data_IF_877596986067
#
_entry.id   IF_877596986067
#
_cell.length_a   1.000
_cell.length_b   1.000
_cell.length_c   1.000
_cell.angle_alpha   90.00
_cell.angle_beta   90.00
_cell.angle_gamma   90.00
#
_symmetry.space_group_name_H-M   'P 1'
#
loop_
_entity.id
_entity.type
_entity.pdbx_description
1 polymer ?
#
# COMPACT_ATOMS: atom_id res chain seq x y z
N UNK A 1 -0.14 78.84 -0.33
CA UNK A 1 -1.40 78.42 -0.66
C UNK A 1 -1.60 78.17 -1.93
N UNK A 2 -1.96 76.53 -2.34
CA UNK A 2 -1.88 76.22 -3.66
C UNK A 2 -3.19 77.02 -4.62
N UNK A 3 -3.68 76.28 -5.39
CA UNK A 3 -3.66 75.38 -6.40
C UNK A 3 -3.59 75.52 -7.69
N UNK A 4 -3.77 74.25 -8.54
CA UNK A 4 -4.67 74.00 -9.66
C UNK A 4 -3.64 73.81 -11.03
N UNK A 5 -3.61 73.07 -12.32
CA UNK A 5 -3.92 72.35 -12.75
C UNK A 5 -3.74 71.39 -13.66
N UNK A 6 -3.39 69.82 -13.84
CA UNK A 6 -4.09 69.33 -14.88
C UNK A 6 -2.62 69.47 -16.63
N UNK A 7 -2.11 67.79 -17.14
CA UNK A 7 -1.14 67.12 -18.05
C UNK A 7 -1.80 67.54 -19.33
N UNK A 8 -1.06 67.29 -19.98
CA UNK A 8 -0.15 66.84 -20.53
C UNK A 8 1.03 66.63 -22.01
N UNK A 9 1.98 66.59 -21.73
CA UNK A 9 2.90 66.96 -22.89
C UNK A 9 3.65 65.73 -23.80
N UNK A 10 3.40 65.78 -24.98
CA UNK A 10 3.26 64.97 -26.55
C UNK A 10 5.14 64.36 -26.82
N UNK A 11 5.05 62.97 -27.18
CA UNK A 11 6.59 62.86 -27.75
C UNK A 11 7.65 62.63 -27.25
N UNK A 12 8.40 61.38 -26.85
CA UNK A 12 9.36 60.87 -28.69
C UNK A 12 9.07 59.59 -28.88
N UNK A 13 9.09 58.92 -30.38
CA UNK A 13 9.30 57.83 -30.48
C UNK A 13 11.40 57.87 -30.68
N UNK A 14 11.50 56.91 -30.08
CA UNK A 14 12.86 55.67 -30.58
C UNK A 14 12.48 54.38 -31.01
N UNK A 15 12.47 54.52 -32.56
CA UNK A 15 12.52 53.19 -33.31
C UNK A 15 13.57 52.01 -32.89
N UNK A 16 13.77 50.82 -32.39
CA UNK A 16 14.83 49.76 -32.54
C UNK A 16 14.23 48.17 -32.61
N UNK A 17 14.04 48.47 -34.06
CA UNK A 17 13.93 46.98 -34.56
C UNK A 17 15.41 45.92 -34.38
N UNK A 18 14.90 45.13 -33.23
CA UNK A 18 16.06 43.52 -33.40
C UNK A 18 15.50 42.77 -33.96
N UNK A 19 16.65 42.51 -34.69
CA UNK A 19 16.07 40.98 -35.95
C UNK A 19 16.47 39.92 -35.33
N UNK A 20 15.38 38.70 -35.94
CA UNK A 20 15.43 37.61 -35.88
C UNK A 20 16.42 37.20 -36.51
N UNK A 21 17.77 35.67 -36.09
CA UNK A 21 18.44 34.99 -36.94
C UNK A 21 17.29 34.03 -37.23
N UNK A 22 16.87 33.50 -38.78
CA UNK A 22 16.39 32.31 -38.64
C UNK A 22 17.74 31.51 -38.77
N UNK A 23 17.92 30.14 -38.38
CA UNK A 23 18.73 29.26 -39.18
C UNK A 23 17.89 27.71 -38.61
N UNK A 24 17.48 27.03 -39.30
CA UNK A 24 17.11 25.75 -39.80
C UNK A 24 18.48 24.78 -39.43
N UNK A 25 17.96 23.91 -38.59
CA UNK A 25 18.68 23.00 -38.18
C UNK A 25 17.74 21.34 -37.54
N UNK A 26 17.45 20.93 -38.68
CA UNK A 26 16.81 19.42 -38.17
C UNK A 26 16.95 18.46 -37.63
N UNK A 27 16.40 19.03 -36.09
CA UNK A 27 16.86 17.48 -35.21
C UNK A 27 15.54 17.08 -35.14
N UNK A 28 15.42 15.38 -35.42
CA UNK A 28 14.86 14.57 -35.25
C UNK A 28 14.80 14.49 -33.90
N UNK A 29 13.56 14.53 -33.22
CA UNK A 29 12.42 14.14 -31.90
C UNK A 29 12.49 13.35 -32.05
N UNK A 30 13.68 12.34 -31.05
CA UNK A 30 13.24 11.54 -30.21
C UNK A 30 12.73 12.16 -28.94
N UNK A 31 11.43 11.42 -28.46
CA UNK A 31 11.16 11.13 -27.67
C UNK A 31 11.25 10.44 -26.72
N UNK A 32 11.81 11.73 -25.62
CA UNK A 32 12.32 10.93 -24.27
C UNK A 32 11.03 11.18 -22.93
N UNK A 33 10.65 9.67 -23.25
CA UNK A 33 9.97 9.64 -22.23
C UNK A 33 10.46 9.66 -20.41
N UNK A 34 10.00 10.59 -19.76
CA UNK A 34 10.29 11.33 -18.26
C UNK A 34 10.19 9.73 -17.66
N UNK A 35 11.54 8.92 -17.53
CA UNK A 35 11.67 8.10 -16.52
C UNK A 35 11.34 7.97 -14.97
N UNK A 36 10.35 8.36 -14.50
CA UNK A 36 10.47 8.29 -12.77
C UNK A 36 11.89 7.41 -12.07
N UNK A 37 12.81 8.21 -11.46
CA UNK A 37 14.16 7.40 -10.90
C UNK A 37 13.53 7.99 -9.65
N UNK A 38 13.34 7.49 -8.91
CA UNK A 38 13.55 7.76 -6.81
C UNK A 38 14.72 6.44 -6.61
N UNK A 39 15.87 7.52 -6.75
CA UNK A 39 17.07 7.61 -5.97
C UNK A 39 17.08 8.20 -4.54
N UNK A 40 16.99 6.69 -3.48
CA UNK A 40 17.20 6.92 -2.11
C UNK A 40 18.76 6.22 -1.15
N UNK A 41 19.36 6.97 -0.98
CA UNK A 41 20.83 6.78 -0.51
C UNK A 41 20.46 6.28 0.72
N UNK A 42 21.12 5.25 1.16
CA UNK A 42 20.70 4.59 2.68
C UNK A 42 22.03 5.13 3.27
N UNK A 43 21.92 5.25 4.39
CA UNK A 43 22.45 5.47 5.39
C UNK A 43 22.56 4.85 7.01
N UNK A 44 23.22 3.44 6.60
CA UNK A 44 23.19 2.55 7.73
C UNK A 44 24.46 2.17 8.11
N UNK A 45 24.83 1.54 9.28
CA UNK A 45 26.64 0.99 9.31
C UNK A 45 26.46 -0.15 9.35
N UNK A 46 28.25 -0.80 9.48
CA UNK A 46 28.27 -2.11 8.60
C UNK A 46 27.71 -3.36 9.65
N UNK A 47 27.95 -4.78 9.15
CA UNK A 47 27.62 -6.11 9.18
C UNK A 47 26.20 -6.79 9.40
N UNK A 48 25.54 -6.63 8.23
CA UNK A 48 24.58 -7.59 7.65
C UNK A 48 25.20 -8.53 6.63
N UNK A 49 24.83 -9.86 6.76
CA UNK A 49 25.55 -10.88 5.71
C UNK A 49 24.44 -10.85 4.28
N UNK A 50 22.99 -9.67 4.16
CA UNK A 50 22.82 -9.62 3.04
C UNK A 50 23.48 -9.37 1.74
N UNK A 51 24.49 -10.46 1.31
CA UNK A 51 24.76 -10.18 -0.26
C UNK A 51 23.71 -9.71 -1.07
N UNK A 52 23.44 -8.33 -1.44
CA UNK A 52 22.70 -7.41 -2.06
C UNK A 52 22.59 -8.14 -3.65
N UNK A 53 21.49 -8.04 -4.04
CA UNK A 53 21.48 -8.56 -5.76
C UNK A 53 20.98 -7.65 -6.56
N UNK A 54 22.06 -6.52 -6.82
CA UNK A 54 21.15 -4.98 -7.03
C UNK A 54 20.65 -4.77 -8.78
N UNK A 55 21.13 -5.98 -9.28
CA UNK A 55 20.66 -6.15 -10.39
C UNK A 55 19.30 -6.53 -11.09
N UNK A 56 18.03 -7.67 -10.17
CA UNK A 56 16.94 -7.64 -10.56
C UNK A 56 16.26 -6.96 -9.39
N UNK A 57 16.43 -5.95 -9.27
CA UNK A 57 16.18 -4.65 -7.69
C UNK A 57 15.72 -3.43 -9.08
N UNK A 58 14.85 -3.53 -9.85
CA UNK A 58 14.80 -2.22 -10.76
C UNK A 58 13.08 -2.32 -10.37
N UNK A 59 12.94 -1.31 -8.99
CA UNK A 59 12.10 -1.17 -8.48
C UNK A 59 11.33 -0.20 -8.82
N UNK A 60 10.22 -0.77 -9.88
CA UNK A 60 9.09 0.38 -10.11
C UNK A 60 7.36 -0.40 -9.58
N UNK A 61 6.47 -0.26 -9.24
CA UNK A 61 5.25 -0.50 -9.48
C UNK A 61 4.88 -1.27 -10.64
N UNK A 62 4.25 -2.07 -10.62
CA UNK A 62 4.33 -2.36 -12.44
C UNK A 62 2.91 -1.86 -12.75
N UNK A 63 3.24 -1.31 -14.21
CA UNK A 63 2.27 -0.22 -14.60
C UNK A 63 0.85 -0.87 -15.24
N UNK A 64 0.90 -2.22 -15.29
CA UNK A 64 -0.28 -2.95 -15.45
C UNK A 64 -0.07 -4.33 -14.58
N UNK A 65 -1.77 -4.16 -14.21
CA UNK A 65 -2.53 -5.26 -13.78
C UNK A 65 -3.63 -6.39 -14.06
N UNK A 66 -4.01 -7.49 -13.70
CA UNK A 66 -4.92 -8.27 -14.24
C UNK A 66 -6.02 -7.25 -13.24
N UNK A 67 -6.79 -7.26 -13.85
CA UNK A 67 -8.22 -6.84 -13.14
C UNK A 67 -8.71 -7.63 -12.06
N UNK A 68 -9.47 -7.05 -10.83
CA UNK A 68 -10.06 -7.74 -10.03
C UNK A 68 -10.98 -8.71 -10.45
N UNK A 69 -10.56 -10.09 -9.98
CA UNK A 69 -11.34 -10.95 -10.27
C UNK A 69 -12.24 -11.54 -8.64
N UNK A 70 -13.29 -11.85 -8.79
CA UNK A 70 -13.89 -12.46 -7.18
C UNK A 70 -13.46 -13.94 -6.90
N UNK A 71 -12.83 -13.92 -5.56
CA UNK A 71 -11.75 -14.83 -5.32
C UNK A 71 -12.79 -15.76 -4.63
N UNK A 72 -13.44 -17.39 -4.52
CA UNK A 72 -14.09 -18.02 -3.83
C UNK A 72 -12.89 -18.37 -2.83
N UNK A 73 -12.56 -18.08 -1.91
CA UNK A 73 -11.69 -18.12 -1.04
C UNK A 73 -12.15 -19.21 0.40
N UNK A 74 -12.87 -20.96 -0.37
CA UNK A 74 -13.54 -21.40 0.32
C UNK A 74 -12.05 -22.13 1.15
N UNK A 75 -11.15 -22.00 0.29
CA UNK A 75 -10.00 -23.19 0.89
C UNK A 75 -9.76 -22.75 2.74
N UNK A 76 -10.05 -21.46 2.76
CA UNK A 76 -9.52 -20.35 4.01
C UNK A 76 -10.50 -20.66 5.04
N UNK A 77 -10.18 -21.21 6.26
CA UNK A 77 -10.71 -21.66 7.51
C UNK A 77 -11.36 -20.01 7.90
N UNK A 78 -12.94 -20.09 7.80
CA UNK A 78 -13.79 -18.55 7.77
C UNK A 78 -13.48 -17.97 8.83
N UNK A 79 -12.80 -18.39 10.05
CA UNK A 79 -12.69 -17.78 11.01
C UNK A 79 -11.20 -17.05 11.13
N UNK A 80 -10.36 -17.34 10.67
CA UNK A 80 -9.06 -16.72 10.80
C UNK A 80 -9.50 -16.11 9.15
N UNK A 81 -9.95 -16.34 8.33
CA UNK A 81 -10.81 -15.13 7.56
C UNK A 81 -11.42 -13.72 7.73
N UNK A 82 -12.16 -13.77 8.77
CA UNK A 82 -12.57 -13.17 9.38
C UNK A 82 -12.33 -12.37 10.23
N UNK A 83 -11.19 -13.03 10.99
CA UNK A 83 -10.36 -11.55 10.92
C UNK A 83 -9.48 -10.77 10.27
N UNK A 84 -9.44 -11.20 9.02
CA UNK A 84 -8.11 -10.18 7.90
C UNK A 84 -9.03 -9.31 7.61
N UNK A 85 -10.47 -9.79 7.95
CA UNK A 85 -11.45 -8.75 6.58
C UNK A 85 -11.78 -7.69 7.62
N UNK A 86 -12.53 -7.77 9.17
CA UNK A 86 -13.29 -7.21 9.80
C UNK A 86 -11.79 -5.73 10.80
N UNK A 87 -10.38 -6.22 10.37
CA UNK A 87 -9.68 -5.63 11.88
C UNK A 87 -9.04 -4.30 10.47
N UNK A 88 -8.50 -3.58 11.26
CA UNK A 88 -7.71 -2.31 10.73
C UNK A 88 -6.67 -2.71 10.85
N UNK A 89 -5.27 -2.78 9.91
CA UNK A 89 -3.95 -2.99 10.17
C UNK A 89 -3.23 -1.84 9.80
N UNK A 90 -2.18 -2.24 10.94
CA UNK A 90 -1.12 -1.13 10.99
C UNK A 90 -0.03 -1.97 9.40
N UNK A 91 0.49 -1.64 8.66
CA UNK A 91 1.50 -2.06 7.55
C UNK A 91 2.69 -1.80 8.10
N UNK A 92 3.04 -2.14 7.72
CA UNK A 92 4.91 -2.47 7.39
C UNK A 92 5.49 -3.93 6.32
N UNK A 93 6.92 -3.32 5.61
CA UNK A 93 7.18 -4.22 5.15
C UNK A 93 8.66 -4.99 6.04
N UNK A 94 9.04 -6.25 5.54
CA UNK A 94 9.83 -7.13 6.44
C UNK A 94 10.82 -7.75 5.28
N UNK A 95 11.71 -7.74 5.28
CA UNK A 95 12.98 -8.30 4.78
C UNK A 95 12.79 -10.10 5.36
N UNK A 96 13.37 -10.79 3.83
CA UNK A 96 13.00 -12.20 4.29
C UNK A 96 13.28 -12.44 5.36
N UNK A 97 13.02 -14.02 5.83
CA UNK A 97 13.33 -14.21 7.02
C UNK A 97 14.56 -15.08 7.13
N UNK A 98 15.74 -15.31 7.59
CA UNK A 98 16.65 -16.15 7.69
C UNK A 98 15.88 -17.80 8.19
N UNK A 99 16.23 -18.50 7.79
CA UNK A 99 15.69 -19.94 8.38
C UNK A 99 14.14 -19.96 9.00
N UNK A 100 13.28 -19.01 8.69
CA UNK A 100 11.97 -19.45 9.33
C UNK A 100 11.77 -20.42 8.08
N UNK A 101 10.68 -21.34 9.26
CA UNK A 101 10.27 -22.73 8.92
C UNK A 101 8.82 -22.98 9.44
N UNK A 102 8.10 -22.78 7.78
CA UNK A 102 6.22 -22.92 8.33
C UNK A 102 5.85 -24.57 9.63
N UNK A 103 6.99 -25.46 9.46
CA UNK A 103 6.74 -26.99 10.17
C UNK A 103 6.92 -26.46 11.83
N UNK A 104 7.73 -25.35 11.97
CA UNK A 104 8.47 -24.91 13.08
C UNK A 104 7.11 -23.98 14.28
N UNK A 105 5.88 -23.57 13.93
CA UNK A 105 5.34 -22.93 14.39
C UNK A 105 4.61 -22.91 15.45
N UNK A 106 4.43 -24.18 16.20
CA UNK A 106 4.37 -24.20 17.46
C UNK A 106 5.66 -23.93 18.31
N UNK A 107 6.90 -24.10 18.03
CA UNK A 107 8.04 -23.42 18.70
C UNK A 107 8.24 -22.38 18.38
N UNK A 108 7.89 -21.44 17.47
CA UNK A 108 7.81 -19.94 17.15
C UNK A 108 6.92 -19.16 18.49
N UNK A 109 5.53 -20.29 18.63
CA UNK A 109 4.30 -19.41 19.38
C UNK A 109 5.20 -20.18 21.05
N UNK A 110 5.55 -20.94 21.45
CA UNK A 110 6.49 -20.98 22.83
C UNK A 110 7.50 -20.16 23.09
N UNK A 111 8.28 -20.19 21.71
CA UNK A 111 9.86 -18.61 22.15
C UNK A 111 9.30 -17.34 21.88
N UNK A 112 8.51 -17.00 21.34
CA UNK A 112 7.57 -16.01 21.46
C UNK A 112 6.98 -15.59 22.94
N UNK A 113 6.19 -16.58 22.99
CA UNK A 113 5.32 -16.41 24.51
C UNK A 113 6.56 -16.19 25.89
N UNK A 114 7.70 -16.85 25.58
CA UNK A 114 8.65 -16.69 26.62
C UNK A 114 9.31 -15.57 26.60
N UNK A 115 9.44 -15.11 25.40
CA UNK A 115 10.51 -13.69 25.34
C UNK A 115 9.61 -12.49 25.69
N UNK A 116 8.07 -12.60 25.25
CA UNK A 116 7.54 -11.41 25.95
C UNK A 116 7.04 -11.90 27.37
N UNK A 117 7.12 -12.47 28.07
CA UNK A 117 7.32 -13.15 29.66
C UNK A 117 8.97 -12.34 30.11
N UNK A 118 9.70 -12.77 29.46
CA UNK A 118 11.24 -12.32 29.66
C UNK A 118 11.47 -10.63 29.51
N UNK A 119 10.51 -10.03 28.62
CA UNK A 119 10.77 -8.55 28.28
C UNK A 119 10.03 -7.97 29.02
N UNK A 120 8.91 -8.52 29.77
CA UNK A 120 8.30 -7.61 30.90
C UNK A 120 8.59 -7.71 31.90
N UNK A 121 9.97 -8.53 32.69
CA UNK A 121 10.57 -8.88 33.80
C UNK A 121 11.56 -7.49 33.65
N UNK A 122 12.28 -7.51 32.53
CA UNK A 122 13.42 -7.08 32.28
C UNK A 122 13.30 -5.32 32.71
N UNK A 123 11.97 -4.62 31.98
CA UNK A 123 11.40 -3.51 32.25
C UNK A 123 10.84 -2.95 33.69
N UNK A 124 10.53 -4.14 34.79
CA UNK A 124 10.05 -4.08 36.17
C UNK A 124 11.42 -3.67 36.56
N UNK A 125 12.34 -2.12 36.56
CA UNK A 125 13.25 -2.07 37.60
C UNK A 125 12.15 -1.21 38.95
N UNK A 126 11.95 -1.79 39.66
CA UNK A 126 11.12 -1.25 40.95
C UNK A 126 9.83 -1.17 40.92
N UNK A 127 9.32 -2.31 42.04
CA UNK A 127 7.61 -1.94 42.57
C UNK A 127 6.76 -2.61 41.88
N UNK A 128 6.24 -3.96 41.91
CA UNK A 128 4.84 -3.82 42.65
C UNK A 128 4.66 -5.71 42.50
N UNK A 129 4.40 -6.10 43.22
CA UNK A 129 4.07 -7.84 43.24
C UNK A 129 2.84 -7.76 42.87
N UNK A 130 2.06 -7.48 41.66
CA UNK A 130 1.23 -7.68 41.14
C UNK A 130 0.95 -8.96 40.43
N UNK A 131 -0.21 -9.68 40.19
CA UNK A 131 -0.33 -11.12 39.75
C UNK A 131 0.15 -10.75 37.86
N UNK A 132 1.26 -11.36 37.16
CA UNK A 132 1.63 -11.08 36.44
C UNK A 132 0.65 -11.49 34.83
N UNK A 133 0.38 -10.45 34.10
CA UNK A 133 -0.74 -10.60 32.96
C UNK A 133 0.10 -12.39 31.76
N UNK A 134 -0.20 -13.23 32.22
CA UNK A 134 0.68 -14.32 31.35
C UNK A 134 -0.07 -14.14 29.59
N UNK A 135 0.36 -14.05 29.17
CA UNK A 135 0.35 -13.68 27.11
C UNK A 135 0.70 -15.73 26.89
N UNK A 136 -0.27 -15.62 26.02
CA UNK A 136 -0.45 -17.16 25.19
C UNK A 136 -0.09 -16.80 23.39
N UNK A 137 0.85 -17.04 22.93
CA UNK A 137 0.77 -16.85 21.52
C UNK A 137 0.47 -17.99 20.36
N UNK A 138 0.23 -17.79 19.76
CA UNK A 138 -0.23 -18.55 18.57
C UNK A 138 0.14 -17.97 16.83
N UNK A 139 0.86 -19.10 16.69
CA UNK A 139 0.99 -18.99 15.05
C UNK A 139 0.08 -19.87 14.73
N UNK A 140 -0.40 -19.75 13.26
CA UNK A 140 -0.59 -20.22 12.14
C UNK A 140 -0.77 -20.52 10.86
N UNK A 141 -1.11 -20.76 10.20
CA UNK A 141 -0.97 -21.00 8.87
C UNK A 141 -2.43 -20.57 8.33
N UNK A 142 -2.72 -19.30 6.95
CA UNK A 142 -3.97 -19.34 6.38
C UNK A 142 -4.12 -20.16 5.45
N UNK A 143 -3.88 -20.90 5.03
CA UNK A 143 -4.31 -21.60 3.38
C UNK A 143 -4.98 -21.09 2.68
N UNK A 144 -3.97 -21.29 1.13
CA UNK A 144 -4.89 -20.83 -0.10
C UNK A 144 -5.03 -19.27 0.16
N UNK A 145 -4.04 -19.02 0.12
CA UNK A 145 -3.32 -17.08 0.24
C UNK A 145 -2.53 -17.27 -0.71
N UNK A 146 -1.45 -18.36 -0.66
CA UNK A 146 -0.36 -17.99 -1.60
C UNK A 146 -1.39 -18.82 -3.33
N UNK A 147 -1.05 -17.66 -4.12
CA UNK A 147 -1.66 -17.87 -5.94
C UNK A 147 -0.72 -18.88 -6.46
N UNK A 148 0.62 -18.51 -6.32
CA UNK A 148 1.61 -18.89 -7.08
C UNK A 148 2.39 -19.95 -5.87
N UNK A 149 3.34 -20.88 -6.82
CA UNK A 149 3.93 -22.41 -6.54
C UNK A 149 5.28 -21.61 -5.70
N UNK A 150 5.66 -20.36 -6.14
CA UNK A 150 6.80 -19.50 -5.34
C UNK A 150 6.38 -18.76 -4.09
N UNK A 151 5.16 -18.85 -4.28
CA UNK A 151 4.63 -17.83 -3.15
C UNK A 151 4.17 -19.11 -1.61
N UNK A 152 4.75 -18.44 -0.62
CA UNK A 152 4.63 -18.82 0.80
C UNK A 152 3.62 -18.74 1.61
N UNK A 153 2.97 -19.40 1.66
CA UNK A 153 2.01 -19.23 3.02
C UNK A 153 1.85 -18.09 3.97
N UNK A 154 0.69 -17.93 3.97
CA UNK A 154 0.37 -16.76 4.68
C UNK A 154 0.37 -16.91 6.44
N UNK A 155 0.88 -16.40 7.63
CA UNK A 155 0.81 -16.69 8.53
C UNK A 155 0.59 -15.92 9.00
N UNK A 156 -0.59 -16.04 9.97
CA UNK A 156 -1.44 -15.77 11.54
C UNK A 156 -0.70 -15.87 12.85
N UNK A 157 -0.61 -14.60 13.36
CA UNK A 157 0.16 -14.71 14.44
C UNK A 157 -0.94 -14.08 15.94
N UNK A 158 -1.58 -14.63 16.78
CA UNK A 158 -2.79 -13.92 17.90
C UNK A 158 -1.94 -13.98 19.50
N UNK A 159 -1.69 -13.08 19.81
CA UNK A 159 -1.51 -12.89 21.08
C UNK A 159 -2.89 -12.62 21.88
N UNK A 160 -2.97 -13.63 22.83
CA UNK A 160 -3.71 -13.67 24.01
C UNK A 160 -3.62 -13.54 25.62
N UNK A 161 -4.48 -12.49 26.44
CA UNK A 161 -3.83 -12.65 28.01
C UNK A 161 -5.52 -12.79 28.69
N UNK A 162 -5.01 -13.84 29.34
CA UNK A 162 -6.00 -14.17 30.38
C UNK A 162 -6.01 -13.46 31.44
N UNK A 163 -7.23 -12.41 31.48
CA UNK A 163 -7.67 -11.55 32.37
C UNK A 163 -7.60 -12.56 33.94
N UNK A 164 -6.98 -11.48 35.06
CA UNK A 164 -6.66 -11.90 35.99
C UNK A 164 -7.98 -12.75 37.08
N UNK A 165 -9.19 -12.30 36.65
CA UNK A 165 -10.72 -12.68 37.05
C UNK A 165 -11.21 -13.90 36.34
N UNK A 166 -10.41 -14.18 35.50
CA UNK A 166 -11.25 -14.46 34.11
C UNK A 166 -11.39 -16.49 34.86
N UNK A 167 -12.94 -17.06 34.62
CA UNK A 167 -13.11 -18.37 34.86
C UNK A 167 -12.61 -19.16 34.24
N UNK A 168 -12.21 -20.36 34.69
CA UNK A 168 -11.33 -21.31 33.67
C UNK A 168 -11.73 -21.45 32.36
N UNK A 169 -13.49 -21.49 32.08
CA UNK A 169 -13.79 -21.60 30.95
C UNK A 169 -13.72 -20.31 29.81
N UNK A 170 -13.61 -19.29 30.26
CA UNK A 170 -13.78 -17.38 29.77
C UNK A 170 -12.94 -17.66 28.62
N UNK A 171 -13.53 -17.57 26.96
CA UNK A 171 -12.66 -17.27 26.01
C UNK A 171 -11.81 -16.44 25.98
N UNK A 172 -10.32 -16.87 25.73
CA UNK A 172 -9.35 -15.47 25.78
C UNK A 172 -9.34 -14.54 24.94
N UNK A 173 -9.58 -13.47 24.91
CA UNK A 173 -9.55 -12.56 23.87
C UNK A 173 -8.14 -11.94 23.00
N UNK A 174 -8.27 -12.37 21.53
CA UNK A 174 -7.25 -11.70 21.09
C UNK A 174 -6.45 -10.59 21.76
N UNK A 175 -5.68 -9.71 22.03
CA UNK A 175 -5.16 -8.37 22.75
C UNK A 175 -4.25 -7.96 21.63
N UNK A 176 -3.66 -8.93 20.59
CA UNK A 176 -3.28 -8.36 19.55
C UNK A 176 -2.99 -9.29 18.43
N UNK A 177 -3.25 -9.11 17.39
CA UNK A 177 -3.07 -9.82 16.42
C UNK A 177 -2.35 -9.22 15.28
N UNK A 178 -1.54 -10.13 14.06
CA UNK A 178 -0.35 -9.80 13.06
C UNK A 178 -0.20 -10.97 12.27
N UNK A 179 -0.40 -10.62 11.05
CA UNK A 179 -0.09 -11.61 9.91
C UNK A 179 1.16 -11.12 8.88
N UNK A 180 1.93 -12.00 8.08
CA UNK A 180 3.02 -11.99 7.05
C UNK A 180 2.43 -12.67 6.18
N UNK A 181 3.08 -12.61 4.78
CA UNK A 181 2.43 -12.59 3.83
C UNK A 181 2.93 -12.61 2.57
N UNK A 182 3.14 -12.85 1.20
CA UNK A 182 3.44 -13.29 -0.16
C UNK A 182 2.42 -13.26 -0.75
N UNK A 183 1.98 -12.48 -1.72
CA UNK A 183 0.66 -12.98 -2.66
C UNK A 183 1.17 -12.34 -4.07
N UNK A 184 1.53 -13.28 -4.84
CA UNK A 184 2.13 -13.40 -6.06
C UNK A 184 3.28 -11.89 -6.20
N UNK A 185 4.46 -12.43 -5.58
CA UNK A 185 5.61 -12.00 -5.45
C UNK A 185 5.68 -12.07 -6.52
N UNK A 186 7.15 -11.47 -6.89
CA UNK A 186 7.96 -11.33 -7.99
C UNK A 186 8.67 -12.97 -8.37
N UNK A 187 8.19 -13.45 -9.26
CA UNK A 187 8.82 -14.92 -9.64
C UNK A 187 10.66 -14.82 -9.42
N UNK A 188 11.12 -13.85 -10.17
CA UNK A 188 12.34 -13.81 -10.56
C UNK A 188 13.16 -13.43 -9.08
N UNK A 189 12.57 -12.24 -8.28
CA UNK A 189 13.20 -12.12 -6.73
C UNK A 189 13.16 -13.33 -6.05
N UNK A 190 11.93 -13.67 -6.02
CA UNK A 190 11.54 -15.06 -4.92
C UNK A 190 13.04 -16.73 -5.18
N UNK A 191 12.99 -16.85 -6.74
CA UNK A 191 13.50 -17.52 -6.80
C UNK A 191 15.25 -17.44 -6.78
N UNK A 192 15.47 -15.91 -6.91
CA UNK A 192 16.79 -15.38 -6.59
C UNK A 192 17.30 -15.83 -5.20
N UNK A 193 16.21 -15.65 -4.13
CA UNK A 193 17.19 -16.20 -3.04
C UNK A 193 17.47 -16.84 -2.25
N UNK A 194 18.81 -16.98 -1.49
CA UNK A 194 18.98 -18.47 -0.96
C UNK A 194 18.33 -18.89 -0.36
N UNK A 195 18.35 -20.28 -0.40
CA UNK A 195 17.10 -21.59 0.07
C UNK A 195 16.98 -21.29 1.66
N UNK A 196 17.80 -20.95 2.49
CA UNK A 196 17.83 -20.60 3.77
C UNK A 196 16.81 -19.52 3.97
N UNK A 197 16.28 -18.66 3.39
CA UNK A 197 15.53 -17.65 2.97
C UNK A 197 13.86 -17.57 3.26
N UNK A 198 12.80 -17.08 3.00
CA UNK A 198 11.19 -17.06 3.05
C UNK A 198 10.98 -15.52 3.25
N UNK A 199 10.13 -15.53 1.94
CA UNK A 199 10.10 -13.58 1.78
C UNK A 199 8.68 -13.89 2.04
N UNK A 200 8.29 -13.05 3.30
CA UNK A 200 7.01 -12.72 3.52
C UNK A 200 6.94 -11.27 3.92
N UNK A 201 6.86 -10.37 2.75
CA UNK A 201 7.43 -8.75 3.05
C UNK A 201 6.44 -8.00 3.19
N UNK A 202 5.13 -8.34 2.94
CA UNK A 202 4.32 -7.75 3.96
C UNK A 202 3.96 -7.72 5.52
N UNK A 203 3.71 -7.35 6.11
CA UNK A 203 3.36 -7.28 7.46
C UNK A 203 1.87 -6.49 7.94
N UNK A 204 1.25 -6.92 8.65
CA UNK A 204 -0.21 -6.70 9.17
C UNK A 204 0.15 -6.85 10.94
N UNK A 205 -0.42 -5.61 11.64
CA UNK A 205 -0.50 -5.38 12.64
C UNK A 205 -2.07 -4.97 13.60
N UNK A 206 -1.75 -5.62 14.38
CA UNK A 206 -3.47 -4.97 15.03
C UNK A 206 -3.41 -5.41 16.74
N UNK A 207 -3.45 -3.88 17.41
CA UNK A 207 -3.29 -4.33 18.66
C UNK A 207 -2.02 -3.20 19.17
N UNK A 208 -1.80 -2.96 20.77
CA UNK A 208 -1.41 -2.34 21.66
C UNK A 208 0.09 -2.17 20.67
N UNK A 209 0.41 -1.03 20.47
CA UNK A 209 2.15 -0.64 19.70
C UNK A 209 3.30 -1.18 20.91
N UNK A 210 3.13 -0.95 22.24
CA UNK A 210 4.13 -2.41 22.63
C UNK A 210 4.48 -3.66 22.52
N UNK A 211 3.15 -4.19 22.06
CA UNK A 211 3.20 -5.39 21.38
C UNK A 211 4.06 -6.11 20.48
N UNK A 212 3.24 -4.93 19.33
CA UNK A 212 4.05 -4.49 17.82
C UNK A 212 5.58 -4.63 17.87
N UNK A 213 5.36 -3.73 18.68
CA UNK A 213 7.36 -3.60 19.14
C UNK A 213 8.31 -5.00 19.24
N UNK A 214 7.82 -5.40 20.40
CA UNK A 214 8.13 -6.45 20.89
C UNK A 214 8.36 -7.75 19.81
N UNK A 215 7.20 -8.03 18.69
CA UNK A 215 7.09 -9.33 18.55
C UNK A 215 7.86 -8.88 17.33
N UNK A 216 8.11 -7.21 16.51
CA UNK A 216 9.45 -6.84 15.76
C UNK A 216 10.12 -7.37 16.46
N UNK A 217 10.76 -7.22 17.34
CA UNK A 217 12.24 -7.06 17.71
C UNK A 217 12.41 -8.48 18.07
N UNK A 218 11.72 -9.35 18.34
CA UNK A 218 12.07 -10.95 17.98
C UNK A 218 12.13 -11.68 16.89
N UNK A 219 10.83 -11.02 16.11
CA UNK A 219 11.47 -11.61 14.66
C UNK A 219 12.74 -11.16 13.89
N UNK A 220 12.73 -9.79 14.36
CA UNK A 220 14.53 -9.41 13.73
C UNK A 220 15.98 -9.90 14.75
N UNK A 221 15.88 -10.41 15.88
CA UNK A 221 16.89 -10.76 16.56
C UNK A 221 16.69 -12.46 16.03
N UNK A 222 15.10 -13.46 16.14
CA UNK A 222 15.46 -14.44 15.65
C UNK A 222 15.45 -15.43 14.01
N UNK A 223 15.53 -13.91 13.36
CA UNK A 223 15.37 -14.98 11.74
C UNK A 223 15.80 -14.01 10.99
N UNK A 224 17.00 -12.68 12.18
CA UNK A 224 17.52 -12.01 11.29
C UNK A 224 17.10 -10.93 9.92
N UNK A 225 16.11 -10.13 10.45
CA UNK A 225 14.84 -9.94 8.94
C UNK A 225 15.46 -8.19 10.13
N UNK A 226 14.52 -7.55 9.01
CA UNK A 226 14.44 -6.26 9.63
C UNK A 226 12.69 -5.24 8.62
N UNK A 227 11.83 -4.31 9.86
CA UNK A 227 11.05 -4.11 9.57
C UNK A 227 11.59 -2.56 9.25
N UNK A 228 10.22 -2.19 8.18
CA UNK A 228 10.12 -0.92 8.20
C UNK A 228 8.27 -0.28 8.04
N UNK A 229 8.06 0.64 8.39
CA UNK A 229 6.90 1.42 8.08
C UNK A 229 6.48 1.57 6.31
N UNK A 230 5.43 0.70 6.33
CA UNK A 230 4.96 0.72 5.12
C UNK A 230 3.89 1.84 4.27
N UNK A 231 4.26 2.81 3.65
CA UNK A 231 3.04 3.93 3.56
C UNK A 231 2.93 3.83 2.11
N UNK A 232 1.15 3.64 2.26
CA UNK A 232 0.67 3.60 0.99
C UNK A 232 0.32 5.03 -0.06
N UNK A 233 1.71 4.70 -1.04
CA UNK A 233 2.09 5.72 -1.87
C UNK A 233 0.99 6.44 -2.52
N UNK A 234 0.79 8.08 -2.81
CA UNK A 234 -0.83 8.40 -3.73
C UNK A 234 -1.21 7.21 -5.07
N UNK A 235 0.00 7.35 -5.60
CA UNK A 235 0.01 5.90 -6.45
C UNK A 235 -1.08 4.85 -6.20
N UNK A 236 -0.24 4.32 -5.10
CA UNK A 236 -1.11 3.05 -4.65
C UNK A 236 -2.34 3.15 -4.34
N UNK A 237 -2.81 4.69 -3.32
CA UNK A 237 -4.48 4.82 -3.50
C UNK A 237 -4.75 4.34 -4.75
N UNK A 238 -4.24 5.33 -6.04
CA UNK A 238 -5.14 5.43 -7.29
C UNK A 238 -5.32 4.37 -7.43
N UNK A 239 -4.11 3.18 -7.49
CA UNK A 239 -4.77 1.75 -7.60
C UNK A 239 -5.99 1.05 -6.87
N UNK A 240 -5.77 1.18 -6.04
CA UNK A 240 -6.73 0.43 -5.06
C UNK A 240 -7.85 1.87 -5.08
N UNK A 241 -8.23 2.26 -5.90
CA UNK A 241 -9.35 3.03 -6.05
C UNK A 241 -10.05 2.66 -7.20
N UNK A 242 -8.96 2.38 -8.40
CA UNK A 242 -9.39 1.84 -9.33
C UNK A 242 -10.21 0.34 -9.44
N UNK A 243 -9.10 -0.51 -8.93
CA UNK A 243 -9.41 -1.77 -8.63
C UNK A 243 -10.40 -2.14 -7.76
N UNK A 244 -10.79 -1.27 -6.54
CA UNK A 244 -12.18 -1.71 -5.95
C UNK A 244 -13.21 -1.24 -7.03
N UNK A 245 -13.12 0.09 -7.63
CA UNK A 245 -14.24 0.64 -8.32
C UNK A 245 -14.50 -0.10 -9.81
N UNK A 246 -13.76 -0.86 -10.60
CA UNK A 246 -13.81 -2.19 -10.93
C UNK A 246 -14.48 -3.56 -10.75
N UNK A 247 -15.07 -3.58 -9.45
CA UNK A 247 -15.61 -4.53 -8.79
C UNK A 247 -17.02 -4.37 -8.68
N UNK A 248 -17.62 -3.36 -8.75
CA UNK A 248 -18.65 -2.43 -8.92
C UNK A 248 -19.94 -3.64 -9.45
N UNK A 249 -19.51 -3.99 -10.39
CA UNK A 249 -21.05 -5.16 -11.11
C UNK A 249 -20.61 -6.15 -10.29
N UNK A 250 -20.08 -6.75 -9.46
CA UNK A 250 -19.85 -8.29 -8.92
C UNK A 250 -20.66 -7.50 -6.94
N UNK A 251 -20.31 -6.57 -6.95
CA UNK A 251 -20.06 -6.65 -5.14
C UNK A 251 -20.21 -5.21 -4.89
N UNK A 252 -20.75 -4.21 -5.64
CA UNK A 252 -21.54 -3.19 -5.32
C UNK A 252 -20.76 -1.53 -4.06
N UNK A 253 -20.26 -1.17 -4.82
CA UNK A 253 -19.17 -0.67 -3.70
C UNK A 253 -19.70 0.49 -2.94
N UNK A 254 -21.26 0.48 -3.17
CA UNK A 254 -21.78 1.68 -2.21
C UNK A 254 -21.52 2.95 -2.78
N UNK A 255 -20.20 3.45 -2.93
CA UNK A 255 -19.84 4.84 -2.46
C UNK A 255 -17.99 5.30 -3.08
N UNK A 256 -18.10 5.70 -3.65
CA UNK A 256 -16.69 5.92 -3.09
C UNK A 256 -16.05 7.65 -2.62
N UNK A 257 -15.36 6.88 -1.54
CA UNK A 257 -15.10 7.88 -0.53
C UNK A 257 -13.26 8.19 -1.24
N UNK A 258 -12.97 9.93 -0.90
CA UNK A 258 -11.46 10.00 -0.66
C UNK A 258 -11.88 11.35 -0.03
N UNK A 259 -9.89 11.28 0.56
CA UNK A 259 -10.33 12.85 1.80
C UNK A 259 -8.39 13.13 0.98
N UNK A 260 -8.93 14.15 1.16
CA UNK A 260 -7.53 14.60 0.79
C UNK A 260 -7.33 16.06 1.63
N UNK A 261 -5.48 16.16 1.63
CA UNK A 261 -5.47 17.39 2.50
C UNK A 261 -4.73 18.50 1.44
N UNK A 262 -5.22 19.64 1.45
CA UNK A 262 -4.75 20.98 0.81
C UNK A 262 -3.62 21.58 1.84
N UNK A 263 -2.40 21.67 0.66
CA UNK A 263 -1.47 22.41 1.87
C UNK A 263 -1.73 24.24 1.61
N UNK A 264 -2.96 24.37 2.50
CA UNK A 264 -3.50 25.89 2.82
C UNK A 264 -3.09 26.00 4.23
N UNK A 265 -2.54 27.41 4.99
CA UNK A 265 -2.89 27.58 6.26
C UNK A 265 -4.03 28.11 6.83
N UNK A 266 -4.79 27.36 7.85
CA UNK A 266 -4.72 26.13 8.06
C UNK A 266 -5.14 25.11 7.45
N UNK A 267 -4.34 23.99 7.23
CA UNK A 267 -4.65 22.62 6.20
C UNK A 267 -6.12 22.71 6.04
N UNK A 268 -6.87 22.54 4.98
CA UNK A 268 -7.76 22.33 4.46
C UNK A 268 -7.86 20.63 4.00
N UNK A 269 -8.67 19.85 5.00
CA UNK A 269 -9.55 18.60 4.63
C UNK A 269 -10.47 19.00 3.97
N UNK A 270 -10.32 17.93 2.45
CA UNK A 270 -11.37 17.63 1.37
C UNK A 270 -12.15 16.76 1.71
N UNK A 271 -13.26 15.81 1.91
CA UNK A 271 -13.96 14.93 1.94
C UNK A 271 -14.94 14.97 0.70
N UNK A 272 -14.29 14.18 -0.85
CA UNK A 272 -15.15 14.04 -1.88
C UNK A 272 -15.57 12.63 -1.47
N UNK A 273 -16.66 12.36 -1.69
CA UNK A 273 -18.21 11.25 -1.84
C UNK A 273 -18.62 10.94 -3.12
N UNK A 274 -18.40 10.07 -3.91
CA UNK A 274 -19.07 10.06 -5.63
C UNK A 274 -19.73 8.57 -4.85
N UNK A 275 -21.06 8.52 -5.43
CA UNK A 275 -21.93 7.58 -5.85
C UNK A 275 -21.50 6.40 -6.77
N UNK A 276 -21.71 5.31 -6.31
CA UNK A 276 -21.36 4.15 -7.09
C UNK A 276 -21.73 3.47 -8.33
N UNK A 277 -22.70 4.29 -9.04
CA UNK A 277 -23.18 4.35 -10.47
C UNK A 277 -22.03 5.04 -11.14
N UNK A 278 -22.15 6.94 -10.62
CA UNK A 278 -21.12 7.73 -11.15
C UNK A 278 -19.87 7.44 -11.43
N UNK A 279 -18.97 6.86 -10.29
CA UNK A 279 -17.64 6.59 -10.24
C UNK A 279 -17.50 4.94 -11.08
N UNK A 280 -18.28 4.36 -11.33
CA UNK A 280 -18.56 3.26 -11.99
C UNK A 280 -18.72 3.75 -13.42
N UNK A 281 -19.48 4.64 -14.08
CA UNK A 281 -19.69 5.07 -15.74
C UNK A 281 -18.39 6.37 -15.61
N UNK A 282 -17.81 6.71 -14.89
CA UNK A 282 -16.61 7.38 -15.05
C UNK A 282 -15.55 6.32 -15.69
N UNK A 283 -15.27 5.15 -14.79
CA UNK A 283 -14.04 4.17 -14.88
C UNK A 283 -14.44 3.72 -15.85
N UNK A 284 -15.88 3.32 -16.39
CA UNK A 284 -16.16 2.35 -17.63
C UNK A 284 -16.46 2.83 -18.74
N UNK A 285 -16.18 4.69 -18.66
CA UNK A 285 -15.71 5.45 -20.13
C UNK A 285 -14.09 5.66 -20.32
N UNK A 286 -13.40 5.29 -19.59
CA UNK A 286 -12.03 5.32 -19.57
C UNK A 286 -11.77 4.15 -20.03
N UNK A 287 -11.87 2.90 -19.46
CA UNK A 287 -11.81 1.77 -20.01
C UNK A 287 -12.17 1.66 -21.95
N UNK A 288 -13.29 2.14 -21.93
CA UNK A 288 -13.76 2.49 -23.46
C UNK A 288 -13.01 2.59 -24.35
N UNK A 289 -12.58 4.33 -23.88
CA UNK A 289 -11.74 5.13 -24.85
C UNK A 289 -10.65 4.32 -24.68
N UNK A 290 -9.71 3.96 -23.98
CA UNK A 290 -8.49 2.96 -24.58
C UNK A 290 -8.58 1.79 -25.49
N UNK A 291 -10.08 0.69 -25.41
CA UNK A 291 -10.48 -0.32 -26.52
C UNK A 291 -10.38 0.51 -27.56
N UNK A 292 -10.89 1.81 -27.64
CA UNK A 292 -11.69 1.79 -28.84
C UNK A 292 -9.96 2.45 -29.38
N UNK A 293 -8.95 2.97 -28.56
CA UNK A 293 -7.58 3.92 -29.31
C UNK A 293 -6.78 2.21 -29.96
N UNK A 294 -6.83 0.81 -28.64
CA UNK A 294 -6.07 0.01 -29.14
C UNK A 294 -6.83 -0.83 -30.30
N UNK A 295 -7.99 -0.77 -30.73
CA UNK A 295 -9.10 -1.28 -32.01
C UNK A 295 -8.18 -0.88 -33.01
N UNK A 296 -7.53 0.41 -33.13
CA UNK A 296 -7.04 1.15 -34.21
C UNK A 296 -5.54 0.43 -34.39
N UNK A 297 -5.25 0.00 -34.01
CA UNK A 297 -3.57 -0.53 -33.94
C UNK A 297 -3.94 -2.78 -34.17
N UNK A 298 -3.13 -3.04 -34.84
CA UNK A 298 -3.39 -3.92 -35.15
C UNK A 298 -3.34 -5.38 -33.73
N UNK A 299 -3.81 -6.13 -33.81
CA UNK A 299 -4.36 -7.26 -33.29
C UNK A 299 -3.18 -8.09 -32.04
N UNK A 300 -3.46 -7.62 -30.77
CA UNK A 300 -3.02 -8.05 -29.68
C UNK A 300 -4.25 -8.82 -28.98
N UNK A 301 -3.68 -10.42 -28.55
CA UNK A 301 -3.88 -11.39 -28.11
C UNK A 301 -5.01 -11.06 -26.67
N UNK A 302 -5.89 -11.83 -26.79
CA UNK A 302 -7.05 -12.24 -26.11
C UNK A 302 -7.05 -12.33 -24.55
N UNK A 303 -5.49 -12.21 -23.96
CA UNK A 303 -4.97 -11.94 -22.67
C UNK A 303 -5.00 -10.65 -21.93
N UNK A 304 -4.45 -9.69 -22.50
CA UNK A 304 -4.41 -7.92 -22.55
C UNK A 304 -5.89 -7.39 -22.23
N UNK A 305 -6.81 -8.52 -22.65
CA UNK A 305 -8.47 -7.57 -22.95
C UNK A 305 -8.98 -7.38 -21.45
N UNK A 306 -8.46 -7.97 -20.18
CA UNK A 306 -8.80 -7.94 -18.78
C UNK A 306 -7.69 -7.09 -17.93
N UNK A 307 -6.83 -6.38 -18.62
CA UNK A 307 -5.55 -6.06 -17.81
C UNK A 307 -5.90 -4.24 -17.45
N UNK A 308 -5.25 -3.77 -16.42
CA UNK A 308 -5.83 -2.40 -15.57
C UNK A 308 -4.45 -1.98 -15.94
N UNK A 309 -3.83 -0.44 -16.46
CA UNK A 309 -3.05 0.10 -17.06
C UNK A 309 -2.71 1.35 -15.99
N UNK A 310 -1.72 1.68 -16.15
CA UNK A 310 -1.54 3.30 -14.81
C UNK A 310 -2.10 4.46 -15.57
N UNK A 311 -2.03 3.84 -16.92
CA UNK A 311 -2.65 5.55 -17.92
C UNK A 311 -4.32 5.35 -17.46
N UNK A 312 -4.50 4.54 -17.57
CA UNK A 312 -6.35 4.20 -16.78
C UNK A 312 -6.90 4.65 -15.69
N UNK A 313 -5.75 4.22 -14.54
CA UNK A 313 -5.65 4.90 -13.30
C UNK A 313 -5.37 6.26 -13.19
N UNK A 314 -4.55 6.74 -14.11
CA UNK A 314 -4.49 8.01 -13.78
C UNK A 314 -5.29 9.21 -14.83
N UNK A 315 -6.09 8.37 -15.71
CA UNK A 315 -7.08 8.74 -16.36
C UNK A 315 -8.70 9.41 -15.50
N UNK A 316 -8.58 7.73 -14.69
CA UNK A 316 -9.28 8.10 -14.13
C UNK A 316 -9.39 9.18 -12.57
N UNK A 317 -8.73 8.80 -11.95
CA UNK A 317 -8.44 10.15 -11.18
C UNK A 317 -8.12 11.11 -11.70
N UNK A 318 -8.04 11.76 -12.56
CA UNK A 318 -7.75 13.13 -14.03
C UNK A 318 -9.35 13.27 -13.65
N UNK A 319 -9.97 12.13 -13.96
CA UNK A 319 -11.54 12.50 -14.24
C UNK A 319 -12.45 12.88 -12.94
N UNK A 320 -11.87 12.23 -12.16
CA UNK A 320 -12.65 12.70 -11.00
C UNK A 320 -12.59 14.15 -9.90
N UNK A 321 -11.23 14.50 -10.06
CA UNK A 321 -10.15 16.03 -10.12
C UNK A 321 -10.88 16.96 -10.93
N UNK A 322 -11.16 16.33 -11.93
CA UNK A 322 -11.30 17.45 -13.41
C UNK A 322 -12.95 17.96 -13.01
N UNK A 323 -13.77 16.52 -12.53
CA UNK A 323 -15.35 17.01 -11.71
C UNK A 323 -15.28 18.21 -10.91
N UNK A 324 -14.35 17.55 -9.86
CA UNK A 324 -14.62 18.53 -8.41
C UNK A 324 -14.04 19.78 -8.77
N UNK A 325 -13.37 20.05 -9.54
CA UNK A 325 -12.62 21.33 -9.84
C UNK A 325 -13.82 22.21 -10.67
N UNK A 326 -14.74 21.31 -11.48
CA UNK A 326 -15.78 22.08 -12.42
C UNK A 326 -16.79 22.62 -11.04
N UNK A 327 -16.93 22.24 -10.75
CA UNK A 327 -17.79 22.25 -9.48
C UNK A 327 -17.51 23.26 -8.06
N UNK A 328 -16.40 23.31 -7.62
CA UNK A 328 -16.04 23.81 -6.40
C UNK A 328 -14.28 24.74 -6.82
N UNK A 329 -14.20 25.02 -8.17
CA UNK A 329 -13.21 25.44 -8.10
C UNK A 329 -12.14 25.44 -7.52
N UNK A 330 -11.86 24.27 -7.06
CA UNK A 330 -10.55 23.61 -6.09
C UNK A 330 -9.94 23.11 -6.62
N UNK A 331 -8.70 22.87 -7.16
CA UNK A 331 -8.11 22.30 -7.47
C UNK A 331 -7.40 21.14 -6.67
N UNK A 332 -7.57 19.70 -6.71
CA UNK A 332 -7.30 18.41 -5.69
C UNK A 332 -5.85 18.23 -5.66
N UNK A 333 -5.38 18.62 -7.25
CA UNK A 333 -4.24 18.73 -7.82
C UNK A 333 -2.58 18.82 -6.70
N UNK A 334 -3.33 20.48 -6.19
CA UNK A 334 -2.61 20.82 -5.56
C UNK A 334 -2.40 20.35 -3.94
N UNK A 335 -3.25 19.09 -3.83
CA UNK A 335 -2.95 18.63 -2.33
C UNK A 335 -2.34 16.94 -2.31
N UNK A 336 -2.33 16.08 -1.24
CA UNK A 336 -2.04 14.90 -0.79
C UNK A 336 -3.30 14.13 -0.89
N UNK A 337 -3.14 13.08 -1.76
CA UNK A 337 -4.61 12.20 -1.34
C UNK A 337 -4.49 10.94 0.21
N UNK A 338 -4.96 11.32 1.23
CA UNK A 338 -4.64 10.77 2.07
C UNK A 338 -5.78 9.62 2.38
N UNK A 339 -6.70 9.47 1.96
CA UNK A 339 -7.18 8.22 2.17
C UNK A 339 -8.26 7.47 1.33
N UNK A 340 -8.32 6.33 0.40
CA UNK A 340 -9.84 6.29 0.00
C UNK A 340 -10.42 4.68 0.29
N UNK A 341 -11.69 5.15 0.15
CA UNK A 341 -12.79 4.12 0.76
C UNK A 341 -14.20 3.92 0.40
N UNK A 342 -14.23 2.40 0.13
CA UNK A 342 -15.63 1.80 -0.34
C UNK A 342 -16.07 0.98 0.36
N UNK A 343 -17.04 0.42 -0.20
CA UNK A 343 -17.65 -0.99 1.00
C UNK A 343 -16.68 -2.42 0.42
N UNK A 344 -15.80 -2.36 -0.26
CA UNK A 344 -14.85 -3.27 -0.23
C UNK A 344 -13.57 -3.49 0.67
N UNK A 345 -13.13 -1.64 0.77
CA UNK A 345 -12.77 -1.30 2.26
C UNK A 345 -11.80 -0.05 2.58
N UNK A 346 -11.15 0.19 3.34
CA UNK A 346 -10.84 1.58 3.47
C UNK A 346 -9.01 1.75 3.89
N UNK A 347 -7.84 2.38 2.67
CA UNK A 347 -6.68 2.62 3.02
C UNK A 347 -6.02 3.92 3.43
N UNK A 348 -5.47 4.07 4.23
CA UNK A 348 -4.50 5.68 4.38
C UNK A 348 -3.38 5.54 3.71
N UNK A 349 -2.73 6.85 3.39
CA UNK A 349 -1.27 7.25 3.36
C UNK A 349 -0.43 6.41 4.10
N UNK A 350 -0.97 6.39 5.70
CA UNK A 350 0.34 6.23 6.70
C UNK A 350 0.66 4.76 7.21
N UNK A 351 -0.19 3.63 5.59
CA UNK A 351 -0.03 2.39 6.30
C UNK A 351 -0.93 1.97 6.88
N UNK A 352 -2.42 2.15 7.04
CA UNK A 352 -3.29 1.85 7.62
C UNK A 352 -4.18 0.95 6.42
N UNK A 353 -4.71 -0.02 6.83
CA UNK A 353 -5.84 -0.61 5.51
C UNK A 353 -6.74 -1.67 6.43
N UNK A 354 -8.28 -1.46 6.03
CA UNK A 354 -9.16 -2.62 6.36
C UNK A 354 -10.00 -2.87 5.18
N UNK A 355 -9.70 -4.33 4.90
CA UNK A 355 -10.67 -5.11 3.90
C UNK A 355 -11.59 -5.67 4.34
N UNK A 356 -12.95 -4.47 3.60
CA UNK A 356 -13.98 -5.04 4.17
C UNK A 356 -14.96 -6.42 3.40
N UNK A 357 -14.42 -6.88 2.36
CA UNK A 357 -14.78 -7.88 1.55
C UNK A 357 -13.81 -9.08 1.44
N UNK A 358 -13.92 -10.12 1.59
CA UNK A 358 -13.01 -11.33 1.40
C UNK A 358 -12.28 -11.78 0.09
N UNK A 359 -13.60 -11.68 -0.99
CA UNK A 359 -13.53 -11.93 -2.43
C UNK A 359 -12.72 -11.43 -3.34
N UNK A 360 -12.15 -9.96 -2.69
CA UNK A 360 -11.21 -9.12 -3.43
C UNK A 360 -10.16 -8.47 -2.44
N UNK A 361 -9.94 -9.82 -0.98
CA UNK A 361 -8.66 -9.21 -0.58
C UNK A 361 -7.27 -9.71 -1.42
N UNK A 362 -7.57 -11.01 -2.06
CA UNK A 362 -6.18 -11.41 -2.37
C UNK A 362 -5.51 -9.93 -3.66
N UNK A 363 -6.36 -9.38 -4.65
CA UNK A 363 -6.46 -8.44 -5.15
C UNK A 363 -5.35 -7.31 -4.56
N UNK A 364 -5.95 -6.86 -3.46
CA UNK A 364 -5.62 -6.06 -2.54
C UNK A 364 -4.04 -6.02 -1.77
N UNK A 365 -4.24 -7.50 -1.55
CA UNK A 365 -2.47 -7.96 -0.54
C UNK A 365 -1.67 -8.20 -2.02
N UNK A 366 -2.10 -8.29 -3.36
CA UNK A 366 -0.85 -8.68 -4.20
C UNK A 366 -0.61 -7.08 -4.57
N UNK A 367 -0.84 -5.99 -4.38
CA UNK A 367 -0.69 -4.65 -5.03
C UNK A 367 -0.04 -4.35 -3.51
N UNK A 368 -0.22 -4.89 -2.37
CA UNK A 368 0.51 -4.13 -1.02
C UNK A 368 1.38 -5.09 -0.75
N UNK A 369 1.73 -6.17 -1.77
CA UNK A 369 3.00 -7.28 -1.57
C UNK A 369 4.06 -6.20 -2.36
N UNK A 370 3.53 -5.94 -3.50
CA UNK A 370 4.69 -4.82 -4.49
C UNK A 370 4.61 -3.98 -3.85
N UNK A 371 4.41 -3.13 -3.40
CA UNK A 371 4.41 -1.71 -2.37
C UNK A 371 5.74 -2.45 -1.21
N UNK A 372 5.59 -3.37 -1.01
CA UNK A 372 6.44 -4.03 0.49
C UNK A 372 7.53 -4.48 -0.34
N UNK A 373 7.75 -5.18 -1.03
CA UNK A 373 8.84 -5.33 -1.61
C UNK A 373 9.61 -4.59 -2.19
N UNK A 374 9.23 -3.36 -2.43
CA UNK A 374 9.36 -1.82 -3.88
C UNK A 374 10.11 -0.96 -2.33
N UNK A 375 10.06 -1.33 -1.33
CA UNK A 375 10.15 -0.78 0.19
C UNK A 375 10.95 -1.44 1.06
N UNK A 376 11.43 -2.68 1.09
CA UNK A 376 12.64 -3.47 1.38
C UNK A 376 13.80 -2.73 1.37
N UNK A 377 14.84 -2.55 2.43
CA UNK A 377 16.39 -1.97 2.16
C UNK A 377 16.85 -3.31 1.39
N UNK A 378 18.06 -2.91 0.12
CA UNK A 378 18.75 -3.49 -0.08
C UNK A 378 19.56 -3.50 0.50
#
# INVERSE_FOLDING_TARGET
>A
MPPGADTPEMERHQNSVTRTPLNSVVVQRRSKSKSYRLSYRSCLGATSRLCFTPALTARRLNTSRRAPKSHNITKVNPEKLALLVKTEWQLSYVSPLYQFRHTQLKSYSRQLSAFIAAEKQQGLAVEVEGPQKTFRVSFSLVQGMAESDDDAETVLIQIHSKPLFARQDEPQRPVWSGWLTCINGNPDYLRSLPKDFICLPLFGSSGAEALTTLVKSWFQQFFDCCFGPLEISHTCLQWLMALWTNCHTESSIQHLKMIWTLPVVPPLQVTYTVNSEDAWELWSSVRKEKEKENKAGEMAKDEEENSIDIEEVTGFMQGLKSHFYRHFRLDLSAGSLDQVSTALGSAKYKGRIKISNSRYMITTLTLLTECALLKMPI
#
